data_IF_533656169697
#
_entry.id   IF_533656169697
#
_cell.length_a   1.000
_cell.length_b   1.000
_cell.length_c   1.000
_cell.angle_alpha   90.00
_cell.angle_beta   90.00
_cell.angle_gamma   90.00
#
_symmetry.space_group_name_H-M   'P 1'
#
loop_
_entity.id
_entity.type
_entity.pdbx_description
1 polymer ?
#
# COMPACT_ATOMS: atom_id res chain seq x y z
N UNK A 1 -2.54 23.43 10.88
CA UNK A 1 -3.51 22.00 10.96
C UNK A 1 -3.84 21.81 9.35
N UNK A 2 -2.73 21.30 8.69
CA UNK A 2 -2.77 21.13 7.16
C UNK A 2 -3.64 20.05 7.07
N UNK A 3 -4.79 19.60 6.79
CA UNK A 3 -5.40 18.18 6.66
C UNK A 3 -5.46 18.04 5.16
N UNK A 4 -4.28 16.67 5.45
CA UNK A 4 -3.96 15.94 4.88
C UNK A 4 -4.83 15.65 3.86
N UNK A 5 -4.87 15.52 2.29
CA UNK A 5 -5.46 14.84 1.44
C UNK A 5 -5.45 13.14 1.80
N UNK A 6 -6.74 12.68 1.97
CA UNK A 6 -7.11 11.26 1.74
C UNK A 6 -7.66 10.81 1.77
N UNK A 7 -8.31 9.22 1.01
CA UNK A 7 -9.55 8.95 0.49
C UNK A 7 -9.45 7.61 0.98
N UNK A 8 -10.94 7.22 0.88
CA UNK A 8 -11.18 5.76 1.07
C UNK A 8 -12.13 5.12 -0.06
N UNK A 9 -11.78 4.48 -0.54
CA UNK A 9 -12.77 3.53 -1.37
C UNK A 9 -12.93 2.36 -1.04
N UNK A 10 -14.40 1.68 -1.35
CA UNK A 10 -15.09 0.15 -1.17
C UNK A 10 -14.90 -0.41 -3.01
N UNK A 11 -14.52 -1.25 -3.49
CA UNK A 11 -14.26 -1.83 -4.52
C UNK A 11 -14.91 -3.12 -4.88
N UNK A 12 -15.11 -3.57 -5.79
CA UNK A 12 -15.43 -5.51 -5.94
C UNK A 12 -14.55 -5.72 -5.94
N UNK A 13 -14.52 -6.86 -5.40
CA UNK A 13 -13.23 -7.90 -5.32
C UNK A 13 -13.18 -8.37 -6.45
N UNK A 14 -12.57 -7.99 -7.47
CA UNK A 14 -12.45 -8.52 -8.87
C UNK A 14 -11.51 -7.90 -9.71
N UNK A 15 -10.93 -8.56 -10.55
CA UNK A 15 -9.52 -7.89 -11.65
C UNK A 15 -10.00 -6.90 -12.19
N UNK A 16 -10.91 -6.28 -12.66
CA UNK A 16 -11.09 -4.50 -12.95
C UNK A 16 -10.92 -3.56 -12.54
N UNK A 17 -11.66 -4.14 -10.92
CA UNK A 17 -10.95 -3.11 -9.77
C UNK A 17 -9.62 -2.87 -10.06
N UNK A 18 -8.72 -3.39 -9.46
CA UNK A 18 -6.54 -2.62 -10.20
C UNK A 18 -6.91 -1.79 -11.16
N UNK A 19 -7.53 -1.92 -12.30
CA UNK A 19 -6.96 -0.29 -13.31
C UNK A 19 -8.62 0.49 -12.97
N UNK A 20 -9.25 0.29 -12.17
CA UNK A 20 -10.44 1.49 -12.03
C UNK A 20 -9.19 2.10 -10.34
N UNK A 21 -8.99 1.55 -9.79
CA UNK A 21 -8.30 1.79 -8.44
C UNK A 21 -6.97 2.76 -8.92
N UNK A 22 -6.16 2.29 -9.68
CA UNK A 22 -4.80 2.80 -10.53
C UNK A 22 -5.15 4.19 -11.04
N UNK A 23 -6.43 4.14 -11.96
CA UNK A 23 -6.40 5.34 -12.29
C UNK A 23 -7.06 6.02 -11.73
N UNK A 24 -7.79 5.74 -10.69
CA UNK A 24 -8.73 6.75 -10.10
C UNK A 24 -7.04 7.81 -8.72
N UNK A 25 -6.71 6.87 -8.22
CA UNK A 25 -5.12 7.51 -7.61
C UNK A 25 -4.32 8.51 -8.53
N UNK A 26 -3.89 7.68 -9.52
CA UNK A 26 -2.97 8.86 -10.43
C UNK A 26 -3.49 9.96 -10.24
N UNK A 27 -5.34 9.99 -10.91
CA UNK A 27 -6.22 11.17 -10.64
C UNK A 27 -6.06 12.02 -9.58
N UNK A 28 -6.04 11.62 -8.61
CA UNK A 28 -6.13 12.50 -7.26
C UNK A 28 -4.96 12.72 -7.00
N UNK A 29 -3.86 11.89 -6.60
CA UNK A 29 -2.64 12.44 -6.72
C UNK A 29 -2.31 13.89 -7.44
N UNK A 30 -2.40 13.09 -8.93
CA UNK A 30 -2.32 14.66 -10.15
C UNK A 30 -3.11 15.88 -9.76
N UNK A 31 -4.22 15.90 -9.16
CA UNK A 31 -5.09 17.04 -8.61
C UNK A 31 -4.41 17.81 -7.37
N UNK A 32 -3.87 17.20 -6.84
CA UNK A 32 -3.44 17.50 -5.43
C UNK A 32 -2.44 17.35 -5.64
N UNK A 33 -1.53 17.90 -6.58
CA UNK A 33 -0.34 18.68 -7.00
C UNK A 33 0.93 17.56 -7.26
N UNK A 34 0.77 16.22 -6.87
CA UNK A 34 2.00 15.26 -6.64
C UNK A 34 2.35 14.93 -8.18
N UNK A 35 3.83 14.72 -8.08
CA UNK A 35 4.39 14.92 -10.01
C UNK A 35 3.95 13.59 -10.01
N UNK A 36 3.96 13.94 -11.21
CA UNK A 36 3.40 13.03 -12.78
C UNK A 36 4.07 11.52 -12.32
N UNK A 37 5.79 10.85 -11.88
CA UNK A 37 5.86 10.14 -12.09
C UNK A 37 6.30 9.72 -10.48
N UNK A 38 5.96 10.03 -9.41
CA UNK A 38 5.01 9.49 -7.94
C UNK A 38 4.07 8.90 -8.21
N UNK A 39 2.94 9.57 -8.95
CA UNK A 39 1.89 9.50 -9.21
C UNK A 39 1.34 7.99 -10.21
N UNK A 40 2.27 7.70 -10.68
CA UNK A 40 2.00 7.16 -11.65
C UNK A 40 2.99 5.63 -10.46
N UNK A 41 3.85 5.75 -9.47
CA UNK A 41 4.52 4.71 -9.10
C UNK A 41 3.46 4.47 -7.93
N UNK A 42 3.24 5.30 -7.42
CA UNK A 42 2.22 4.67 -6.24
C UNK A 42 0.93 4.19 -7.19
N UNK A 43 0.18 4.55 -8.36
CA UNK A 43 -0.49 3.88 -8.84
C UNK A 43 -0.19 2.30 -9.19
N UNK A 44 0.62 2.29 -9.50
CA UNK A 44 1.73 0.82 -9.64
C UNK A 44 1.38 -0.31 -8.55
N UNK A 45 2.52 0.35 -7.53
CA UNK A 45 2.24 0.19 -5.85
C UNK A 45 0.83 -0.51 -5.65
N UNK A 46 -0.01 0.63 -5.56
CA UNK A 46 -1.42 0.19 -5.60
C UNK A 46 -2.10 -1.47 -6.65
N UNK A 47 -1.69 -0.85 -7.74
CA UNK A 47 -2.20 -2.21 -8.42
C UNK A 47 -1.52 -3.86 -8.03
N UNK A 48 -0.17 -3.85 -7.70
CA UNK A 48 0.77 -4.77 -6.91
C UNK A 48 -0.34 -5.12 -5.91
N UNK A 49 -0.32 -4.79 -4.89
CA UNK A 49 -1.53 -4.53 -3.62
C UNK A 49 -2.62 -5.11 -3.82
N UNK A 50 -3.51 -4.51 -4.74
CA UNK A 50 -4.56 -5.34 -5.07
C UNK A 50 -4.82 -6.77 -5.65
N UNK A 51 -3.86 -7.01 -6.77
CA UNK A 51 -3.75 -8.30 -7.12
C UNK A 51 -3.17 -9.12 -6.30
N UNK A 52 -2.29 -8.74 -6.06
CA UNK A 52 -2.39 -9.96 -4.17
C UNK A 52 -3.28 -10.47 -3.35
N UNK A 53 -4.24 -9.02 -2.86
CA UNK A 53 -5.17 -9.44 -2.29
C UNK A 53 -5.79 -10.42 -2.89
N UNK A 54 -6.56 -9.83 -4.51
CA UNK A 54 -7.50 -10.88 -5.35
C UNK A 54 -6.49 -12.64 -5.73
N UNK A 55 -5.55 -12.68 -5.07
CA UNK A 55 -4.78 -13.86 -5.34
C UNK A 55 -4.47 -15.06 -4.43
N UNK A 56 -4.55 -13.94 -2.90
CA UNK A 56 -4.04 -14.64 -1.84
C UNK A 56 -4.78 -14.51 -0.49
N UNK A 57 -5.80 -13.62 -0.62
CA UNK A 57 -6.79 -13.15 0.52
C UNK A 57 -8.63 -13.92 0.25
N UNK A 58 -9.19 -13.46 0.58
CA UNK A 58 -10.51 -13.34 0.88
C UNK A 58 -11.18 -11.91 0.64
N UNK A 59 -12.12 -11.99 0.20
CA UNK A 59 -12.92 -10.54 0.19
C UNK A 59 -13.31 -10.29 2.02
N UNK A 60 -13.42 -8.72 1.56
CA UNK A 60 -14.44 -8.15 3.07
C UNK A 60 -16.01 -8.67 2.56
N UNK A 61 -16.38 -8.19 3.61
CA UNK A 61 -17.97 -8.51 3.53
C UNK A 61 -18.99 -7.77 2.59
N UNK A 62 -19.92 -8.41 1.88
CA UNK A 62 -19.95 -7.73 0.14
C UNK A 62 -19.40 -8.13 -0.58
N UNK A 63 -18.29 -8.90 -0.72
CA UNK A 63 -17.43 -9.26 -1.71
C UNK A 63 -16.62 -7.80 -2.17
N UNK A 64 -15.57 -7.43 -1.07
CA UNK A 64 -15.18 -5.98 -1.22
C UNK A 64 -13.85 -6.21 -0.92
N UNK A 65 -12.63 -5.00 -1.13
CA UNK A 65 -11.75 -4.93 -0.97
C UNK A 65 -11.65 -3.20 -0.70
N UNK A 66 -11.21 -2.84 0.33
CA UNK A 66 -11.14 -1.38 0.86
C UNK A 66 -9.43 -1.04 0.40
N UNK A 67 -9.95 0.13 -0.47
CA UNK A 67 -8.68 1.00 -0.48
C UNK A 67 -8.48 2.20 0.08
N UNK A 68 -7.67 2.75 0.60
CA UNK A 68 -7.31 3.66 1.33
C UNK A 68 -5.77 4.17 0.53
N UNK A 69 -5.92 6.00 0.34
CA UNK A 69 -4.28 6.42 0.35
C UNK A 69 -4.79 7.65 0.94
N UNK A 70 -3.34 7.86 1.38
CA UNK A 70 -3.48 9.58 2.10
C UNK A 70 -2.04 10.11 1.40
N UNK A 71 -1.79 11.42 1.51
CA UNK A 71 -0.79 12.34 1.14
C UNK A 71 -0.33 13.09 2.52
N UNK A 72 0.65 12.43 2.53
CA UNK A 72 1.63 13.67 3.81
C UNK A 72 2.80 13.94 3.56
N UNK A 73 3.43 15.33 3.83
CA UNK A 73 4.30 16.21 3.63
C UNK A 73 5.46 15.35 3.22
N UNK A 74 5.76 14.43 3.15
CA UNK A 74 6.95 13.81 2.52
C UNK A 74 6.63 12.26 1.79
N UNK A 75 5.65 12.21 1.83
CA UNK A 75 5.38 11.02 1.16
C UNK A 75 3.92 10.89 0.62
N UNK A 76 3.44 10.08 -0.11
CA UNK A 76 1.97 9.40 -0.31
C UNK A 76 2.00 7.95 0.66
N UNK A 77 1.01 7.55 1.41
CA UNK A 77 0.99 6.24 1.33
C UNK A 77 -0.50 5.68 0.82
N UNK A 78 -0.15 4.28 0.21
CA UNK A 78 -1.61 3.77 -0.02
C UNK A 78 -1.81 1.91 0.72
N UNK A 79 -2.97 1.59 0.79
CA UNK A 79 -3.08 0.58 1.32
C UNK A 79 -4.26 -0.11 0.83
N UNK A 80 -4.59 -1.59 0.88
CA UNK A 80 -5.58 -2.03 0.47
C UNK A 80 -5.63 -3.30 1.77
N UNK A 81 -6.94 -3.39 2.31
CA UNK A 81 -7.57 -3.94 3.09
C UNK A 81 -8.36 -5.71 2.39
N UNK A 82 -8.27 -6.73 2.71
CA UNK A 82 -9.17 -7.60 2.53
C UNK A 82 -9.37 -8.38 3.66
N UNK A 83 -10.10 -9.33 3.61
CA UNK A 83 -11.10 -10.35 4.44
C UNK A 83 -9.69 -11.11 5.23
N UNK A 84 -8.73 -11.51 5.12
CA UNK A 84 -7.67 -11.55 5.57
C UNK A 84 -7.63 -13.47 4.62
N UNK A 85 -6.76 -14.38 4.83
CA UNK A 85 -6.14 -15.47 4.10
C UNK A 85 -6.03 -17.14 4.97
N UNK A 86 -5.73 -17.76 5.10
CA UNK A 86 -5.69 -19.04 5.71
C UNK A 86 -3.81 -18.86 6.10
N UNK A 87 -3.07 -18.00 5.35
CA UNK A 87 -1.77 -17.29 5.70
C UNK A 87 -1.53 -15.94 5.86
N UNK A 88 -1.91 -15.88 7.05
CA UNK A 88 -1.26 -14.81 8.17
C UNK A 88 -0.39 -14.48 7.20
N UNK A 89 -0.12 -13.31 6.60
CA UNK A 89 1.10 -12.87 5.70
C UNK A 89 1.91 -12.70 7.21
N UNK A 90 2.96 -14.17 7.29
CA UNK A 90 3.77 -14.27 8.49
C UNK A 90 4.69 -12.81 8.46
N UNK A 91 4.91 -11.98 9.40
CA UNK A 91 6.36 -11.31 9.31
C UNK A 91 7.42 -11.53 8.74
N UNK A 92 7.50 -12.54 8.19
CA UNK A 92 8.63 -13.50 8.23
C UNK A 92 9.14 -12.87 6.81
N UNK A 93 10.23 -12.67 6.46
CA UNK A 93 11.15 -11.73 5.31
C UNK A 93 10.54 -12.84 4.01
N UNK A 94 9.64 -11.68 3.17
CA UNK A 94 9.43 -12.51 1.90
C UNK A 94 10.40 -13.27 1.34
N UNK A 95 10.56 -15.13 1.56
CA UNK A 95 11.70 -15.67 0.90
C UNK A 95 11.32 -14.97 -0.76
N UNK A 96 12.34 -14.54 -1.18
CA UNK A 96 12.54 -13.95 -3.04
C UNK A 96 12.49 -15.11 -3.54
N UNK A 97 11.27 -16.06 -3.08
CA UNK A 97 11.10 -17.47 -3.90
C UNK A 97 9.81 -18.08 -4.02
N UNK A 98 8.75 -17.06 -3.22
CA UNK A 98 7.80 -17.26 -2.55
C UNK A 98 6.81 -17.82 -4.42
N UNK A 99 5.97 -18.07 -4.67
CA UNK A 99 5.59 -18.56 -5.94
C UNK A 99 4.59 -16.68 -6.25
N UNK A 100 4.86 -16.01 -6.78
CA UNK A 100 4.08 -14.48 -6.77
C UNK A 100 5.24 -13.23 -6.38
N UNK A 101 6.67 -13.40 -6.35
CA UNK A 101 7.18 -12.37 -5.26
C UNK A 101 7.84 -11.36 -6.76
N UNK A 102 7.20 -11.28 -7.82
CA UNK A 102 7.55 -9.97 -8.71
C UNK A 102 6.17 -8.41 -8.17
N UNK A 103 5.33 -8.78 -7.59
CA UNK A 103 4.66 -7.68 -6.94
C UNK A 103 5.17 -7.38 -6.00
N UNK A 104 5.74 -7.82 -4.54
CA UNK A 104 6.36 -7.47 -3.64
C UNK A 104 7.62 -6.73 -4.04
N UNK A 105 8.24 -7.63 -4.76
CA UNK A 105 9.67 -7.00 -5.11
C UNK A 105 9.79 -5.35 -6.03
N UNK A 106 8.36 -4.90 -6.88
CA UNK A 106 7.88 -3.99 -6.90
C UNK A 106 8.01 -2.65 -6.25
N UNK A 107 6.75 -2.97 -4.82
CA UNK A 107 6.52 -2.90 -3.88
C UNK A 107 7.85 -2.21 -2.86
N UNK A 108 8.56 -2.95 -2.89
CA UNK A 108 10.19 -2.88 -2.41
C UNK A 108 11.23 -2.08 -3.06
N UNK A 109 10.95 -1.77 -3.96
CA UNK A 109 11.73 -0.97 -5.00
C UNK A 109 11.23 0.32 -4.56
N UNK A 110 10.00 0.40 -5.22
CA UNK A 110 9.15 1.69 -5.04
C UNK A 110 9.10 2.44 -3.56
N UNK A 111 8.85 1.73 -2.74
CA UNK A 111 8.45 2.43 -1.67
C UNK A 111 9.90 2.66 -0.12
N UNK A 112 9.15 3.23 0.25
CA UNK A 112 10.68 3.60 1.10
C UNK A 112 10.26 2.65 2.58
N UNK A 113 8.87 2.40 2.72
CA UNK A 113 8.45 1.26 3.82
C UNK A 113 7.52 1.18 3.33
N UNK A 114 7.45 -0.47 3.62
CA UNK A 114 6.01 -1.31 3.52
C UNK A 114 5.54 -2.03 4.42
N UNK A 115 4.20 -2.35 4.78
CA UNK A 115 4.14 -3.44 5.78
C UNK A 115 2.85 -4.19 6.15
N UNK A 116 2.28 -5.28 6.50
CA UNK A 116 1.54 -5.93 6.66
C UNK A 116 0.70 -5.70 8.09
N UNK A 117 -0.12 -6.01 8.30
CA UNK A 117 -0.77 -6.24 9.68
C UNK A 117 -2.31 -6.80 9.46
N UNK A 118 -2.57 -7.55 10.32
CA UNK A 118 -4.00 -8.38 10.40
C UNK A 118 -4.49 -7.82 11.78
N UNK A 119 -6.01 -7.80 11.63
CA UNK A 119 -6.73 -7.32 12.93
C UNK A 119 -6.25 -8.73 14.10
N UNK A 120 -6.75 -8.70 15.22
CA UNK A 120 -5.94 -10.04 16.09
C UNK A 120 -7.29 -10.80 16.13
N UNK A 121 -8.41 -10.80 15.78
CA UNK A 121 -9.89 -11.54 15.48
C UNK A 121 -9.93 -12.26 13.81
N UNK A 122 -8.38 -12.01 13.20
CA UNK A 122 -8.39 -12.84 11.62
C UNK A 122 -9.20 -12.12 10.38
N UNK A 123 -10.17 -11.10 10.94
CA UNK A 123 -11.41 -11.21 9.82
C UNK A 123 -10.59 -9.62 8.98
N UNK A 124 -9.82 -9.27 9.21
CA UNK A 124 -8.94 -8.15 7.89
C UNK A 124 -7.54 -8.17 8.27
N UNK A 125 -7.18 -7.87 7.16
CA UNK A 125 -5.67 -7.81 6.63
C UNK A 125 -5.24 -6.52 5.71
N UNK A 126 -4.54 -5.59 6.51
CA UNK A 126 -3.73 -4.44 5.56
C UNK A 126 -2.51 -4.65 5.48
N UNK A 127 -2.20 -4.47 3.58
CA UNK A 127 -1.02 -4.44 3.34
C UNK A 127 -0.78 -2.95 2.90
N UNK A 128 0.20 -2.32 3.24
CA UNK A 128 0.27 -0.85 3.42
C UNK A 128 2.05 -0.33 2.56
N UNK A 129 1.86 0.89 2.31
CA UNK A 129 3.01 1.32 1.41
C UNK A 129 3.15 2.57 1.15
N UNK A 130 4.59 3.16 1.79
CA UNK A 130 5.00 4.64 1.82
C UNK A 130 6.16 5.18 0.84
N UNK A 131 5.15 6.29 -0.39
CA UNK A 131 6.74 6.03 -1.70
C UNK A 131 6.71 7.87 -1.41
N UNK A 132 8.17 7.86 -1.65
CA UNK A 132 8.44 9.48 -1.55
C UNK A 132 8.04 10.60 -2.31
N UNK A 133 8.02 11.62 -2.13
CA UNK A 133 7.20 12.47 -2.98
C UNK A 133 8.66 12.92 -3.78
N UNK A 134 8.71 13.60 -5.15
CA UNK A 134 9.75 13.63 -5.55
C UNK A 134 10.52 14.96 -4.68
N UNK A 135 11.76 14.64 -4.53
CA UNK A 135 12.65 15.53 -4.10
C UNK A 135 13.68 14.66 -3.41
N UNK A 136 12.79 13.22 -2.70
CA UNK A 136 13.37 12.78 -2.04
C UNK A 136 14.13 11.20 -2.89
N UNK A 137 13.64 10.87 -3.99
CA UNK A 137 13.82 9.85 -4.67
C UNK A 137 15.52 9.80 -4.92
N UNK A 138 16.11 11.14 -4.95
CA UNK A 138 17.48 11.03 -5.01
C UNK A 138 18.52 10.69 -3.09
N UNK A 139 17.54 11.22 -2.46
CA UNK A 139 18.20 10.40 -1.08
C UNK A 139 17.51 9.21 -0.87
N UNK A 140 16.87 8.78 -0.69
CA UNK A 140 16.33 7.43 -0.92
C UNK A 140 17.21 6.70 -2.02
N UNK A 141 17.84 6.72 -2.86
CA UNK A 141 19.07 6.07 -3.58
C UNK A 141 20.16 6.61 -2.87
N UNK A 142 20.44 7.53 -2.39
CA UNK A 142 21.78 7.78 -1.92
C UNK A 142 21.78 7.03 -0.76
N UNK A 143 20.64 6.93 0.33
CA UNK A 143 20.67 6.09 1.78
C UNK A 143 21.21 4.53 1.24
N UNK A 144 20.49 3.90 0.22
CA UNK A 144 20.73 2.38 -0.43
C UNK A 144 21.94 2.14 -0.82
N UNK A 145 22.91 2.80 -1.18
CA UNK A 145 24.32 3.07 -1.38
C UNK A 145 25.07 2.36 -0.22
N UNK A 146 24.46 3.35 0.75
CA UNK A 146 25.23 3.19 2.22
C UNK A 146 24.86 2.49 3.54
N UNK A 147 23.74 1.53 3.04
CA UNK A 147 23.14 0.46 3.96
C UNK A 147 22.88 -0.88 2.90
N UNK A 148 23.50 -1.60 2.81
CA UNK A 148 22.77 -2.98 2.25
C UNK A 148 21.59 -3.29 2.66
N UNK A 149 21.22 -4.29 2.35
CA UNK A 149 19.87 -4.67 2.00
C UNK A 149 19.35 -5.38 3.66
N UNK A 150 19.24 -4.26 4.62
CA UNK A 150 18.55 -4.71 5.97
C UNK A 150 17.11 -4.52 5.85
N UNK A 151 16.09 -5.70 5.93
CA UNK A 151 14.89 -5.43 6.11
C UNK A 151 14.63 -4.59 6.88
N UNK A 152 13.89 -3.68 6.19
CA UNK A 152 13.32 -2.47 7.47
C UNK A 152 12.18 -3.26 7.58
N UNK A 153 11.88 -3.99 8.44
CA UNK A 153 10.53 -4.08 9.58
C UNK A 153 10.46 -2.90 10.46
N UNK A 154 10.13 -1.51 9.92
CA UNK A 154 9.55 -0.56 10.30
C UNK A 154 8.50 -0.65 11.16
N UNK A 155 8.18 -1.14 12.58
CA UNK A 155 6.82 -0.68 13.30
C UNK A 155 7.08 1.00 13.19
N UNK A 156 7.07 1.36 12.60
CA UNK A 156 6.55 2.96 12.49
C UNK A 156 5.17 2.91 12.96
N UNK A 157 4.34 4.43 13.67
CA UNK A 157 3.02 4.82 13.69
C UNK A 157 2.56 4.18 12.20
N UNK A 158 1.61 3.33 12.36
CA UNK A 158 0.94 3.41 11.40
C UNK A 158 -0.47 4.25 10.97
N UNK A 159 -0.42 4.11 9.86
CA UNK A 159 -1.85 5.21 8.96
C UNK A 159 -2.41 5.27 10.28
N UNK A 160 -3.30 6.53 11.04
CA UNK A 160 -3.61 6.29 11.91
C UNK A 160 -5.16 6.80 10.49
N UNK A 161 -5.72 5.90 10.36
CA UNK A 161 -7.17 6.35 9.36
C UNK A 161 -7.71 5.89 10.27
N UNK A 162 -8.68 7.62 10.84
CA UNK A 162 -9.31 7.01 11.44
C UNK A 162 -10.56 6.40 11.75
N UNK A 163 -10.42 5.33 12.33
CA UNK A 163 -11.42 4.15 12.06
C UNK A 163 -12.91 4.64 12.84
N UNK A 164 -13.46 4.99 12.22
CA UNK A 164 -15.19 5.43 12.66
C UNK A 164 -15.48 4.32 13.22
N UNK A 165 -15.83 5.02 14.61
CA UNK A 165 -16.25 4.16 15.98
C UNK A 165 -17.56 4.49 15.96
N UNK A 166 -18.31 3.78 15.18
CA UNK A 166 -19.59 3.56 15.03
C UNK A 166 -20.08 2.83 16.26
N UNK A 167 -20.82 3.43 17.46
CA UNK A 167 -21.08 3.07 18.58
C UNK A 167 -22.19 1.84 18.22
#
# INVERSE_FOLDING_TARGET
MEVGTSSVWMLPYTASSVGVARRRLIGDLTKAGVYEATACDAGLVLSELISNALRHATPLPGSLVRVTWALGDDCVEVAVSDGGGPTAPMINKPAANALGGRGLGIVDRLSLRWGVYARQDGSETTVWAALPLSGDAERAAENMTENGPQGRNGTGPGLVIASSRDA
#
